data_IF_232513242239
#
_entry.id   IF_232513242239
#
_cell.length_a   1.000
_cell.length_b   1.000
_cell.length_c   1.000
_cell.angle_alpha   90.00
_cell.angle_beta   90.00
_cell.angle_gamma   90.00
#
_symmetry.space_group_name_H-M   'P 1'
#
loop_
_entity.id
_entity.type
_entity.pdbx_description
1 polymer ?
#
# COMPACT_ATOMS: atom_id res chain seq x y z
N UNK A 1 -15.90 -31.27 -36.09
CA UNK A 1 -14.32 -31.63 -36.47
C UNK A 1 -13.48 -30.82 -35.94
N UNK A 2 -13.11 -29.40 -36.58
CA UNK A 2 -11.85 -28.11 -35.78
C UNK A 2 -12.15 -27.91 -34.57
N UNK A 3 -13.05 -28.26 -33.99
CA UNK A 3 -12.65 -27.54 -32.16
C UNK A 3 -12.30 -28.87 -31.80
N UNK A 4 -12.45 -30.19 -32.01
CA UNK A 4 -11.81 -31.54 -31.62
C UNK A 4 -10.30 -31.36 -32.17
N UNK A 5 -10.25 -30.92 -32.76
CA UNK A 5 -8.51 -30.55 -33.60
C UNK A 5 -7.44 -29.74 -33.20
N UNK A 6 -8.12 -28.17 -32.77
CA UNK A 6 -7.70 -27.79 -31.79
C UNK A 6 -7.75 -27.37 -30.21
N UNK A 7 -8.53 -28.27 -29.81
CA UNK A 7 -8.32 -27.93 -28.20
C UNK A 7 -8.62 -30.27 -27.81
N UNK A 8 -8.02 -30.46 -26.78
CA UNK A 8 -8.56 -31.75 -25.82
C UNK A 8 -9.80 -31.52 -25.44
N UNK A 9 -10.51 -32.48 -26.32
CA UNK A 9 -11.86 -32.78 -25.40
C UNK A 9 -12.27 -33.82 -25.04
N UNK A 10 -11.62 -34.73 -24.29
CA UNK A 10 -11.61 -35.47 -23.39
C UNK A 10 -12.80 -35.11 -22.39
N UNK A 11 -13.93 -36.07 -22.40
CA UNK A 11 -14.89 -36.10 -21.49
C UNK A 11 -13.71 -36.45 -20.20
N UNK A 12 -14.55 -35.24 -18.81
CA UNK A 12 -14.25 -35.12 -17.19
C UNK A 12 -15.42 -36.39 -17.11
N UNK A 13 -15.19 -37.32 -16.50
CA UNK A 13 -15.86 -38.55 -15.86
C UNK A 13 -16.60 -38.16 -14.28
N UNK A 14 -18.14 -37.62 -14.56
CA UNK A 14 -18.30 -36.95 -13.40
C UNK A 14 -18.20 -37.41 -11.87
N UNK A 15 -17.60 -38.96 -11.82
CA UNK A 15 -17.14 -39.74 -10.88
C UNK A 15 -15.87 -39.44 -10.32
N UNK A 16 -15.37 -38.86 -10.67
CA UNK A 16 -13.57 -38.17 -10.32
C UNK A 16 -13.98 -37.03 -9.07
N UNK A 17 -14.93 -36.76 -8.80
CA UNK A 17 -15.63 -35.79 -8.37
C UNK A 17 -15.09 -35.86 -6.69
N UNK A 18 -15.30 -37.46 -6.54
CA UNK A 18 -14.97 -37.36 -5.01
C UNK A 18 -13.61 -38.56 -4.44
N UNK A 19 -12.59 -37.48 -5.62
CA UNK A 19 -11.38 -37.82 -5.32
C UNK A 19 -10.40 -36.86 -4.47
N UNK A 20 -8.95 -37.30 -3.55
CA UNK A 20 -8.82 -35.66 -2.87
C UNK A 20 -8.70 -34.65 -3.69
N UNK A 21 -8.88 -33.91 -2.76
CA UNK A 21 -9.21 -32.36 -3.27
C UNK A 21 -8.01 -31.34 -3.58
N UNK A 22 -6.79 -32.12 -3.79
CA UNK A 22 -5.68 -31.72 -4.54
C UNK A 22 -5.71 -32.27 -5.76
N UNK A 23 -6.45 -33.19 -6.30
CA UNK A 23 -6.07 -33.88 -7.47
C UNK A 23 -7.67 -33.35 -8.39
N UNK A 24 -8.51 -32.79 -7.82
CA UNK A 24 -9.71 -32.38 -8.26
C UNK A 24 -8.90 -30.63 -9.17
N UNK A 25 -8.33 -29.82 -8.29
CA UNK A 25 -7.66 -28.56 -7.75
C UNK A 25 -6.77 -28.76 -9.10
N UNK A 26 -5.96 -29.88 -9.35
CA UNK A 26 -4.68 -29.70 -10.74
C UNK A 26 -5.86 -30.15 -11.90
N UNK A 27 -6.43 -31.37 -11.83
CA UNK A 27 -7.41 -31.14 -12.98
C UNK A 27 -8.67 -29.96 -13.57
N UNK A 28 -8.60 -29.36 -12.23
CA UNK A 28 -9.84 -28.12 -12.91
C UNK A 28 -8.48 -26.90 -13.64
N UNK A 29 -7.38 -27.05 -12.88
CA UNK A 29 -6.22 -26.03 -13.63
C UNK A 29 -5.71 -26.08 -14.81
N UNK A 30 -5.94 -27.33 -15.64
CA UNK A 30 -5.53 -27.84 -16.50
C UNK A 30 -6.31 -27.74 -17.55
N UNK A 31 -7.64 -27.52 -17.28
CA UNK A 31 -8.90 -27.40 -17.70
C UNK A 31 -9.76 -26.05 -18.79
N UNK A 32 -9.00 -25.61 -20.00
CA UNK A 32 -9.79 -24.04 -20.30
C UNK A 32 -11.21 -23.82 -20.32
N UNK A 33 -11.67 -25.33 -20.73
CA UNK A 33 -13.35 -25.20 -21.27
C UNK A 33 -14.21 -25.97 -20.46
N UNK A 34 -15.08 -25.74 -19.46
CA UNK A 34 -16.53 -26.88 -19.19
C UNK A 34 -17.53 -26.32 -19.87
N UNK A 35 -17.90 -27.76 -21.08
CA UNK A 35 -19.63 -26.97 -21.45
C UNK A 35 -20.75 -27.92 -20.75
N UNK A 36 -21.58 -27.78 -21.26
CA UNK A 36 -22.73 -28.46 -20.70
C UNK A 36 -22.68 -28.27 -18.65
N UNK A 37 -22.53 -27.71 -18.11
CA UNK A 37 -22.59 -27.88 -16.91
C UNK A 37 -23.72 -26.79 -16.35
N UNK A 38 -24.29 -27.51 -15.05
CA UNK A 38 -25.14 -27.27 -14.62
C UNK A 38 -25.02 -26.11 -13.61
N UNK A 39 -25.37 -25.20 -12.82
CA UNK A 39 -25.38 -24.26 -11.96
C UNK A 39 -24.87 -24.53 -10.72
N UNK A 40 -24.83 -25.67 -10.19
CA UNK A 40 -24.10 -25.92 -8.90
C UNK A 40 -22.58 -26.39 -9.33
N UNK A 41 -22.02 -26.78 -10.96
CA UNK A 41 -21.14 -27.10 -11.09
C UNK A 41 -19.84 -25.92 -11.01
N UNK A 42 -20.53 -24.58 -11.57
CA UNK A 42 -19.89 -23.41 -11.83
C UNK A 42 -19.95 -23.11 -10.78
N UNK A 43 -20.41 -23.38 -9.25
CA UNK A 43 -20.06 -23.08 -7.93
C UNK A 43 -19.26 -23.67 -7.31
N UNK A 44 -18.95 -24.54 -7.79
CA UNK A 44 -18.11 -26.17 -7.12
C UNK A 44 -16.80 -26.05 -8.07
N UNK A 45 -16.93 -25.37 -9.39
CA UNK A 45 -15.32 -24.84 -10.13
C UNK A 45 -14.60 -23.39 -9.16
N UNK A 46 -15.53 -22.69 -8.96
CA UNK A 46 -15.21 -21.46 -8.69
C UNK A 46 -14.91 -21.57 -7.18
N UNK A 47 -15.64 -22.59 -6.30
CA UNK A 47 -14.69 -22.79 -5.41
C UNK A 47 -13.97 -23.67 -4.65
N UNK A 48 -13.70 -24.32 -5.69
CA UNK A 48 -12.42 -25.32 -5.82
C UNK A 48 -11.19 -24.07 -6.36
N UNK A 49 -11.80 -24.00 -7.01
CA UNK A 49 -10.26 -22.64 -7.75
C UNK A 49 -9.94 -21.91 -6.43
N UNK A 50 -10.42 -21.24 -5.82
CA UNK A 50 -10.55 -20.31 -4.51
C UNK A 50 -9.95 -21.68 -3.26
N UNK A 51 -9.93 -22.56 -3.28
CA UNK A 51 -9.45 -23.67 -2.24
C UNK A 51 -7.68 -24.09 -2.96
N UNK A 52 -8.15 -23.91 -4.26
CA UNK A 52 -6.82 -24.55 -4.93
C UNK A 52 -5.85 -22.92 -4.50
N UNK A 53 -6.20 -21.72 -3.71
CA UNK A 53 -5.65 -20.73 -3.59
C UNK A 53 -5.08 -20.02 -4.30
N UNK A 54 -6.35 -20.01 -5.57
CA UNK A 54 -6.59 -18.78 -6.58
C UNK A 54 -7.18 -17.49 -6.22
N UNK A 55 -7.50 -16.42 -7.13
CA UNK A 55 -7.82 -15.32 -6.73
C UNK A 55 -9.26 -15.26 -8.00
N UNK A 56 -10.62 -15.91 -7.82
CA UNK A 56 -10.79 -15.77 -8.82
C UNK A 56 -12.64 -14.74 -9.21
N UNK A 57 -12.76 -14.60 -10.38
CA UNK A 57 -13.42 -13.53 -10.66
C UNK A 57 -14.38 -14.35 -11.62
N UNK A 58 -15.39 -14.06 -11.96
CA UNK A 58 -16.69 -14.72 -12.84
C UNK A 58 -17.60 -13.55 -13.51
N UNK A 59 -17.64 -13.80 -14.78
CA UNK A 59 -18.76 -13.02 -15.09
C UNK A 59 -19.78 -13.71 -16.02
N UNK A 60 -20.82 -13.65 -15.81
CA UNK A 60 -22.15 -14.02 -15.72
C UNK A 60 -23.38 -12.95 -16.41
N UNK A 61 -24.31 -13.73 -16.71
CA UNK A 61 -25.40 -12.62 -17.18
C UNK A 61 -26.79 -13.42 -16.63
N UNK A 62 -26.77 -14.47 -16.92
CA UNK A 62 -28.44 -15.51 -16.12
C UNK A 62 -28.30 -15.63 -14.96
N UNK A 63 -29.56 -15.95 -14.61
CA UNK A 63 -29.80 -16.32 -12.94
C UNK A 63 -28.96 -17.60 -13.11
N UNK A 64 -28.97 -18.71 -13.34
CA UNK A 64 -27.71 -19.75 -13.45
C UNK A 64 -26.67 -19.55 -13.00
N UNK A 65 -26.22 -17.88 -13.13
CA UNK A 65 -24.35 -17.84 -12.82
C UNK A 65 -24.77 -17.15 -11.33
N UNK A 66 -26.18 -16.86 -11.16
CA UNK A 66 -25.71 -16.06 -10.13
C UNK A 66 -25.16 -16.98 -8.22
N UNK A 67 -25.43 -18.18 -8.41
CA UNK A 67 -24.55 -18.74 -7.22
C UNK A 67 -23.31 -18.49 -7.42
N UNK A 68 -22.44 -18.76 -8.66
CA UNK A 68 -21.38 -19.03 -8.76
C UNK A 68 -20.46 -17.31 -8.93
N UNK A 69 -21.31 -16.25 -9.42
CA UNK A 69 -21.19 -14.98 -8.96
C UNK A 69 -20.75 -14.72 -7.83
N UNK A 70 -21.23 -15.24 -6.70
CA UNK A 70 -21.81 -14.85 -5.11
C UNK A 70 -20.35 -15.18 -4.70
N UNK A 71 -19.94 -16.19 -5.10
CA UNK A 71 -19.16 -17.04 -4.89
C UNK A 71 -17.75 -16.75 -5.08
N UNK A 72 -17.36 -16.27 -6.60
CA UNK A 72 -16.25 -16.10 -6.37
C UNK A 72 -16.25 -14.68 -5.95
N UNK A 73 -14.86 -14.57 -5.86
CA UNK A 73 -13.77 -13.04 -5.41
C UNK A 73 -14.14 -11.84 -5.77
N UNK A 74 -14.55 -12.01 -6.80
CA UNK A 74 -15.43 -10.87 -7.75
C UNK A 74 -15.88 -11.48 -8.76
N UNK A 75 -17.89 -10.73 -8.90
CA UNK A 75 -18.55 -11.44 -9.67
C UNK A 75 -18.96 -10.20 -10.62
N UNK A 76 -18.57 -10.24 -11.77
CA UNK A 76 -19.26 -9.01 -12.92
C UNK A 76 -20.33 -9.81 -13.44
N UNK A 77 -21.20 -8.69 -13.24
CA UNK A 77 -22.35 -8.86 -14.68
C UNK A 77 -22.53 -7.60 -15.65
N UNK A 78 -22.94 -8.30 -17.07
CA UNK A 78 -23.04 -7.54 -18.30
C UNK A 78 -24.33 -6.30 -18.07
N UNK A 79 -24.43 -5.16 -18.73
CA UNK A 79 -25.17 -4.29 -18.78
C UNK A 79 -26.72 -4.84 -18.89
N UNK A 80 -26.78 -5.66 -20.21
CA UNK A 80 -28.19 -6.47 -20.33
C UNK A 80 -28.29 -7.94 -19.55
N UNK A 81 -27.81 -7.98 -18.40
CA UNK A 81 -27.92 -9.46 -17.57
C UNK A 81 -29.29 -9.01 -16.97
N UNK A 82 -29.63 -10.54 -16.22
CA UNK A 82 -30.89 -10.64 -15.65
C UNK A 82 -30.74 -10.16 -13.98
N UNK A 83 -31.93 -9.38 -13.40
CA UNK A 83 -32.16 -9.05 -12.53
C UNK A 83 -31.18 -9.74 -11.57
N UNK A 84 -31.51 -11.07 -10.78
CA UNK A 84 -30.74 -11.96 -10.20
C UNK A 84 -29.32 -11.88 -10.19
N UNK A 85 -28.63 -12.08 -12.05
CA UNK A 85 -27.46 -11.78 -12.06
C UNK A 85 -26.83 -10.51 -11.67
N UNK A 86 -27.43 -9.41 -11.94
CA UNK A 86 -27.05 -8.29 -11.64
C UNK A 86 -27.08 -8.28 -9.79
N UNK A 87 -28.13 -8.27 -8.64
CA UNK A 87 -28.12 -8.74 -7.66
C UNK A 87 -26.96 -9.54 -6.55
N UNK A 88 -26.37 -10.62 -7.72
CA UNK A 88 -25.75 -11.53 -7.37
C UNK A 88 -24.14 -10.96 -7.74
N UNK A 89 -23.98 -10.19 -8.39
CA UNK A 89 -22.77 -9.91 -9.17
C UNK A 89 -21.87 -8.34 -8.42
N UNK A 90 -20.85 -8.14 -7.91
CA UNK A 90 -20.09 -7.14 -7.28
C UNK A 90 -19.71 -5.86 -8.03
N UNK A 91 -20.33 -6.13 -9.32
CA UNK A 91 -19.51 -4.89 -10.56
C UNK A 91 -20.37 -5.58 -11.59
N UNK A 92 -21.52 -3.64 -11.97
CA UNK A 92 -22.15 -4.16 -12.77
C UNK A 92 -21.63 -3.38 -13.89
N UNK A 93 -21.63 -4.28 -15.40
CA UNK A 93 -20.44 -3.19 -16.79
C UNK A 93 -21.65 -2.29 -17.02
N UNK A 94 -21.70 -1.27 -16.83
CA UNK A 94 -22.73 -0.17 -17.88
C UNK A 94 -22.54 -0.22 -19.28
N UNK A 95 -21.37 -0.35 -19.82
CA UNK A 95 -20.98 -0.40 -20.80
C UNK A 95 -20.63 -1.82 -21.58
N UNK A 96 -20.99 -1.99 -23.56
CA UNK A 96 -21.11 -3.41 -23.56
C UNK A 96 -19.90 -4.15 -23.81
N UNK A 97 -19.89 -5.33 -23.77
CA UNK A 97 -18.58 -6.04 -23.95
C UNK A 97 -17.92 -6.12 -22.46
N UNK A 98 -16.74 -6.85 -22.92
CA UNK A 98 -16.11 -7.32 -22.08
C UNK A 98 -14.80 -6.59 -21.41
N UNK A 99 -14.01 -6.25 -22.62
CA UNK A 99 -12.82 -4.82 -22.64
C UNK A 99 -12.73 -4.08 -21.55
N UNK A 100 -14.04 -3.53 -20.19
CA UNK A 100 -13.81 -3.00 -19.23
C UNK A 100 -13.43 -3.44 -18.04
N UNK A 101 -13.85 -4.95 -18.28
CA UNK A 101 -13.03 -6.19 -17.24
C UNK A 101 -11.37 -5.61 -17.10
N UNK A 102 -10.60 -5.71 -18.06
CA UNK A 102 -9.00 -5.67 -18.16
C UNK A 102 -8.86 -3.89 -17.60
N UNK A 103 -9.62 -3.05 -17.79
CA UNK A 103 -9.41 -1.46 -17.27
C UNK A 103 -9.90 -1.37 -15.95
N UNK A 104 -10.72 -2.26 -15.33
CA UNK A 104 -11.10 -2.54 -14.04
C UNK A 104 -10.25 -3.23 -12.83
N UNK A 105 -9.34 -4.35 -13.66
CA UNK A 105 -8.12 -4.80 -12.87
C UNK A 105 -6.73 -4.11 -13.19
N UNK A 106 -6.76 -3.44 -14.24
CA UNK A 106 -5.93 -2.55 -14.07
C UNK A 106 -5.87 -1.67 -13.16
N UNK A 107 -7.02 -0.83 -12.92
CA UNK A 107 -7.42 0.37 -11.61
C UNK A 107 -7.06 -0.61 -10.33
N UNK A 108 -7.34 -1.89 -10.07
CA UNK A 108 -7.57 -2.55 -8.83
C UNK A 108 -5.78 -2.48 -8.30
N UNK A 109 -5.09 -2.60 -9.26
CA UNK A 109 -3.95 -3.12 -9.15
C UNK A 109 -3.13 -1.83 -8.73
N UNK A 110 -3.49 -0.67 -9.37
CA UNK A 110 -3.04 0.78 -9.06
C UNK A 110 -3.51 1.28 -7.33
N UNK A 111 -4.55 0.72 -7.17
CA UNK A 111 -5.53 0.90 -6.29
C UNK A 111 -4.39 0.34 -5.36
N UNK A 112 -4.44 -0.97 -5.42
CA UNK A 112 -3.19 -1.81 -4.34
C UNK A 112 -2.35 -1.37 -4.21
N UNK A 113 -1.57 -1.19 -5.08
CA UNK A 113 0.16 -0.24 -5.14
C UNK A 113 -0.26 0.91 -4.33
N UNK A 114 -0.86 1.66 -4.57
CA UNK A 114 -1.30 2.94 -3.69
C UNK A 114 -2.01 2.58 -1.95
N UNK A 115 -2.46 1.60 -2.22
CA UNK A 115 -2.58 0.95 -0.68
C UNK A 115 -1.06 0.56 -0.10
N UNK A 116 -0.37 -0.44 -0.76
CA UNK A 116 0.73 -1.16 0.03
C UNK A 116 1.58 0.07 0.45
N UNK A 117 1.78 0.95 -0.53
CA UNK A 117 2.86 2.55 -0.44
C UNK A 117 2.06 3.44 1.06
N UNK A 118 0.67 3.63 1.00
CA UNK A 118 -0.13 4.40 2.23
C UNK A 118 0.17 3.87 3.49
N UNK A 119 0.18 2.19 3.75
CA UNK A 119 0.34 1.38 4.21
C UNK A 119 1.48 1.09 5.42
N UNK A 120 2.65 0.95 4.30
CA UNK A 120 4.03 1.05 4.59
C UNK A 120 4.53 2.40 5.64
N UNK A 121 4.23 3.53 4.87
CA UNK A 121 3.92 4.79 5.43
C UNK A 121 3.86 5.08 6.90
N UNK A 122 2.52 4.88 6.88
CA UNK A 122 1.45 5.41 7.85
C UNK A 122 2.05 4.33 9.44
N UNK A 123 2.13 2.77 9.22
CA UNK A 123 3.06 1.84 9.97
C UNK A 123 4.08 2.74 10.27
N UNK A 124 4.98 3.29 9.42
CA UNK A 124 6.98 3.49 9.84
C UNK A 124 6.48 5.05 10.63
N UNK A 125 5.65 5.72 10.22
CA UNK A 125 5.18 7.11 11.13
C UNK A 125 4.64 6.65 12.14
N UNK A 126 3.84 5.83 12.51
CA UNK A 126 3.45 5.24 13.92
C UNK A 126 4.58 5.13 14.82
N UNK A 127 4.87 4.04 14.12
CA UNK A 127 6.17 3.51 14.79
C UNK A 127 7.33 4.72 15.17
N UNK A 128 7.59 5.00 14.68
CA UNK A 128 8.26 6.54 14.56
C UNK A 128 8.32 7.38 15.43
N UNK A 129 6.81 8.20 15.63
CA UNK A 129 6.11 9.08 16.66
C UNK A 129 5.79 8.37 18.07
N UNK A 130 5.51 7.39 17.79
CA UNK A 130 4.61 6.77 19.61
C UNK A 130 6.50 6.00 19.55
N UNK A 131 7.70 5.56 19.60
CA UNK A 131 8.17 5.07 19.95
C UNK A 131 9.33 6.16 20.30
N UNK A 132 9.63 7.19 19.68
CA UNK A 132 10.04 8.46 20.16
C UNK A 132 9.77 9.12 20.76
N UNK A 133 8.47 9.44 21.27
CA UNK A 133 7.79 10.09 22.56
C UNK A 133 8.02 9.46 23.48
N UNK A 134 7.58 7.95 23.44
CA UNK A 134 7.38 7.45 24.71
C UNK A 134 9.12 6.69 25.26
N UNK A 135 9.82 6.55 24.72
CA UNK A 135 11.40 6.71 24.57
C UNK A 135 11.75 7.80 25.64
N UNK A 136 11.01 9.25 25.22
CA UNK A 136 11.84 10.60 25.21
C UNK A 136 10.88 10.88 26.83
N UNK A 137 9.90 10.18 26.98
CA UNK A 137 9.43 10.94 28.54
C UNK A 137 9.40 9.89 29.22
N UNK A 138 9.39 8.44 28.95
CA UNK A 138 10.39 7.46 30.24
C UNK A 138 11.43 7.36 30.56
N UNK A 139 12.48 7.72 29.41
CA UNK A 139 13.72 8.00 29.63
C UNK A 139 14.52 9.26 30.31
N UNK A 140 14.16 10.34 29.30
CA UNK A 140 14.59 11.88 29.34
C UNK A 140 13.70 12.49 30.32
N UNK A 141 12.52 12.13 30.44
CA UNK A 141 11.46 13.07 31.36
C UNK A 141 11.49 14.32 30.42
N UNK A 142 11.40 14.22 28.71
CA UNK A 142 11.03 15.25 28.51
C UNK A 142 10.04 14.85 27.59
N UNK A 143 9.16 15.81 27.01
CA UNK A 143 8.23 15.90 26.07
C UNK A 143 8.55 16.79 25.05
N UNK A 144 8.48 15.83 23.75
CA UNK A 144 9.23 16.39 22.58
C UNK A 144 8.37 17.05 21.53
N UNK A 145 7.05 16.72 21.89
CA UNK A 145 6.24 17.36 21.12
C UNK A 145 4.58 17.80 22.16
N UNK A 146 4.41 18.75 21.70
CA UNK A 146 3.32 18.77 22.46
C UNK A 146 2.19 18.47 21.47
N UNK A 147 1.17 18.62 22.80
CA UNK A 147 -0.42 18.38 22.07
C UNK A 147 -0.46 18.89 21.05
N UNK A 148 -0.80 20.39 20.76
CA UNK A 148 -1.02 21.36 19.85
C UNK A 148 -0.27 21.11 18.70
N UNK A 149 1.33 21.11 18.88
CA UNK A 149 1.98 20.12 17.82
C UNK A 149 1.33 19.18 17.34
N UNK A 150 0.82 18.58 17.71
CA UNK A 150 0.55 16.79 17.22
C UNK A 150 -0.56 17.37 16.49
N UNK A 151 -1.86 18.04 16.73
CA UNK A 151 -2.84 18.48 16.20
C UNK A 151 -2.47 19.24 14.80
N UNK A 152 -1.12 20.03 14.70
CA UNK A 152 -0.79 20.90 13.83
C UNK A 152 -0.12 19.81 12.81
N UNK A 153 0.76 18.62 13.40
CA UNK A 153 1.43 17.44 12.66
C UNK A 153 0.22 16.63 11.50
N UNK A 154 -0.90 16.04 12.91
CA UNK A 154 -1.32 15.91 11.89
C UNK A 154 -2.46 16.35 10.75
N UNK A 155 -2.79 17.57 10.81
CA UNK A 155 -3.41 18.31 9.94
C UNK A 155 -2.31 18.92 8.39
N UNK A 156 -1.56 18.62 8.72
CA UNK A 156 -0.10 19.13 7.65
C UNK A 156 -0.02 17.78 7.02
N UNK A 157 0.18 16.73 7.59
CA UNK A 157 0.17 15.48 6.98
C UNK A 157 -0.74 14.95 6.29
N UNK A 158 -1.87 15.40 6.57
CA UNK A 158 -3.24 14.97 6.20
C UNK A 158 -3.74 15.05 4.49
N UNK A 159 -3.25 16.32 4.05
CA UNK A 159 -2.92 16.96 3.00
C UNK A 159 -2.19 15.82 1.80
N UNK A 160 -1.25 15.81 2.18
CA UNK A 160 -0.30 14.56 1.29
C UNK A 160 -1.08 13.28 1.80
N UNK A 161 -1.22 12.85 2.54
CA UNK A 161 -2.00 11.10 2.77
C UNK A 161 -3.51 10.96 1.31
N UNK A 162 -4.05 12.56 1.40
CA UNK A 162 -4.99 12.37 0.63
C UNK A 162 -4.34 12.47 -0.95
N UNK A 163 -3.22 13.02 -1.09
CA UNK A 163 -2.66 12.72 -2.50
C UNK A 163 -2.02 11.77 -2.94
N UNK A 164 -2.16 10.44 -1.89
CA UNK A 164 -1.62 9.21 -2.29
C UNK A 164 -2.33 8.90 -3.42
N UNK A 165 -3.71 8.47 -2.95
CA UNK A 165 -4.85 8.06 -3.81
C UNK A 165 -4.35 8.53 -5.04
N UNK A 166 -3.98 9.39 -5.93
CA UNK A 166 -4.12 10.01 -7.19
C UNK A 166 -2.48 10.11 -7.77
N UNK A 167 -1.77 9.13 -6.99
CA UNK A 167 -0.39 9.12 -7.41
C UNK A 167 0.08 7.73 -8.65
N UNK A 168 1.18 8.24 -8.90
CA UNK A 168 1.93 7.60 -10.36
C UNK A 168 2.28 6.15 -9.50
N UNK A 169 1.36 4.93 -9.81
CA UNK A 169 2.42 3.37 -9.47
C UNK A 169 2.70 2.53 -10.45
N UNK A 170 3.35 1.63 -10.38
CA UNK A 170 3.49 0.63 -11.43
C UNK A 170 3.06 -0.12 -11.31
N UNK A 171 1.86 -0.97 -12.52
CA UNK A 171 0.99 -1.51 -12.74
C UNK A 171 1.76 -3.25 -12.77
N UNK A 172 1.74 -4.16 -11.74
CA UNK A 172 2.22 -5.09 -12.02
C UNK A 172 1.31 -6.07 -12.80
N UNK A 173 2.10 -6.92 -13.89
CA UNK A 173 1.19 -7.74 -14.76
C UNK A 173 0.36 -9.01 -14.18
N UNK A 174 1.28 -9.55 -12.80
CA UNK A 174 0.44 -10.97 -12.87
C UNK A 174 -0.64 -10.25 -11.28
N UNK A 175 -1.36 -11.04 -10.72
CA UNK A 175 -2.18 -11.22 -9.54
C UNK A 175 -1.06 -10.23 -8.62
N UNK A 176 -1.95 -9.47 -7.40
CA UNK A 176 -0.95 -9.51 -6.85
C UNK A 176 -1.55 -9.68 -5.12
N UNK A 177 -1.16 -9.75 -3.86
CA UNK A 177 -1.34 -10.19 -3.06
C UNK A 177 -0.57 -9.85 -1.97
N UNK A 178 -1.27 -9.14 -0.40
CA UNK A 178 -0.35 -8.80 0.80
C UNK A 178 0.50 -9.76 0.81
N UNK A 179 2.19 -9.11 0.87
CA UNK A 179 3.00 -9.58 1.89
C UNK A 179 3.24 -8.94 3.02
N UNK A 180 2.21 -9.57 3.73
CA UNK A 180 2.27 -8.68 5.54
C UNK A 180 4.07 -8.69 6.02
N UNK A 181 4.95 -10.03 5.88
CA UNK A 181 6.21 -10.23 6.27
C UNK A 181 7.14 -9.07 5.60
N UNK A 182 6.77 -8.96 4.25
CA UNK A 182 8.02 -7.29 3.73
C UNK A 182 7.50 -6.05 4.14
N UNK A 183 6.22 -5.81 4.03
CA UNK A 183 5.35 -4.69 4.43
C UNK A 183 5.61 -4.46 6.00
N UNK A 184 5.47 -4.87 7.14
CA UNK A 184 6.01 -5.16 7.95
C UNK A 184 7.53 -4.58 8.83
N UNK A 185 8.05 -5.78 7.76
CA UNK A 185 9.34 -5.95 8.55
C UNK A 185 10.09 -4.12 7.44
N UNK A 186 9.72 -3.91 6.19
CA UNK A 186 10.22 -2.18 5.83
C UNK A 186 9.41 -1.39 6.56
N UNK A 187 8.45 -1.11 7.10
CA UNK A 187 7.56 -0.90 7.94
C UNK A 187 8.56 -0.25 9.44
N UNK A 188 8.82 -1.22 9.93
CA UNK A 188 9.34 -1.35 11.14
C UNK A 188 10.96 -0.94 11.07
N UNK A 189 11.54 -1.23 10.12
CA UNK A 189 13.16 -0.61 10.03
C UNK A 189 12.89 0.18 9.61
N UNK A 190 12.35 1.34 8.84
CA UNK A 190 12.37 2.45 8.01
C UNK A 190 11.72 3.22 9.80
N UNK A 191 10.31 2.81 10.32
CA UNK A 191 10.02 3.54 11.85
C UNK A 191 11.57 3.37 12.86
N UNK A 192 12.55 2.47 12.95
CA UNK A 192 13.15 2.56 14.04
C UNK A 192 14.70 3.48 13.31
N UNK A 193 14.96 3.44 12.35
CA UNK A 193 15.90 4.03 11.50
C UNK A 193 14.99 6.11 11.90
N UNK A 194 13.98 5.80 12.07
CA UNK A 194 13.27 7.24 11.95
C UNK A 194 13.33 7.70 13.76
N UNK A 195 13.21 6.96 14.65
CA UNK A 195 13.59 6.77 16.20
C UNK A 195 15.13 6.94 16.05
N UNK A 196 15.51 6.65 16.15
CA UNK A 196 17.59 7.18 15.74
C UNK A 196 17.58 8.37 15.26
N UNK A 197 17.12 8.51 13.99
CA UNK A 197 17.51 9.85 13.62
C UNK A 197 17.38 11.15 14.80
N UNK A 198 15.77 11.03 15.31
CA UNK A 198 15.04 12.04 16.30
C UNK A 198 15.57 11.66 17.27
N UNK A 199 16.21 10.74 18.12
CA UNK A 199 17.57 10.85 18.99
C UNK A 199 18.94 11.31 18.44
N UNK A 200 19.25 11.22 17.58
CA UNK A 200 20.71 11.45 17.62
C UNK A 200 20.29 13.55 16.96
N UNK A 201 19.15 14.04 16.78
CA UNK A 201 18.99 14.90 16.54
C UNK A 201 18.61 15.65 17.94
N UNK A 202 17.99 15.04 18.46
CA UNK A 202 17.95 15.65 20.38
C UNK A 202 19.31 15.62 21.29
N UNK A 203 20.11 14.78 21.08
CA UNK A 203 21.23 14.67 21.53
C UNK A 203 22.51 16.39 21.12
N UNK A 204 22.19 16.22 19.70
CA UNK A 204 23.16 16.90 19.31
C UNK A 204 22.47 18.56 19.76
N UNK A 205 21.55 18.60 19.88
CA UNK A 205 20.53 19.81 20.44
C UNK A 205 21.02 20.13 21.55
N UNK A 206 20.38 18.94 22.80
CA UNK A 206 21.11 19.22 24.06
C UNK A 206 22.56 18.99 24.52
N UNK A 207 23.65 18.93 23.69
CA UNK A 207 25.03 19.01 23.59
C UNK A 207 25.37 20.69 23.09
N UNK A 208 24.68 21.15 22.56
CA UNK A 208 24.50 22.48 22.00
C UNK A 208 24.57 23.58 23.22
N UNK A 209 23.35 23.02 24.18
CA UNK A 209 22.71 23.92 25.21
C UNK A 209 21.56 24.32 24.83
N UNK A 210 20.53 24.09 23.39
CA UNK A 210 19.73 24.81 23.07
C UNK A 210 18.54 24.56 23.90
N UNK A 211 17.50 25.81 24.10
CA UNK A 211 16.53 25.62 25.06
C UNK A 211 15.63 24.40 24.80
N UNK A 212 15.17 23.64 25.79
CA UNK A 212 13.83 22.72 25.49
C UNK A 212 12.95 23.09 25.01
N UNK A 213 12.36 24.23 24.68
CA UNK A 213 11.16 25.05 24.10
C UNK A 213 11.74 25.13 22.63
N UNK A 214 12.83 25.75 22.30
CA UNK A 214 13.07 25.24 21.27
C UNK A 214 13.23 23.82 20.37
N UNK A 215 14.02 23.31 21.21
CA UNK A 215 14.14 21.64 20.90
C UNK A 215 12.91 21.42 20.03
N UNK A 216 11.57 21.27 20.98
CA UNK A 216 10.26 20.90 20.76
C UNK A 216 9.73 21.30 19.22
N UNK A 217 10.27 23.00 18.97
CA UNK A 217 10.09 23.43 17.52
C UNK A 217 10.74 22.96 17.00
N UNK A 218 11.90 22.27 17.02
CA UNK A 218 13.30 21.62 15.86
C UNK A 218 12.79 20.42 15.76
N UNK A 219 12.38 19.52 16.59
CA UNK A 219 11.96 18.16 16.67
C UNK A 219 10.01 18.01 15.32
N UNK A 220 9.25 19.05 15.77
CA UNK A 220 8.19 19.21 15.17
C UNK A 220 8.42 19.65 13.37
N UNK A 221 9.60 20.83 13.63
CA UNK A 221 9.52 20.78 12.21
C UNK A 221 10.56 19.27 11.45
N UNK A 222 11.52 18.81 12.11
CA UNK A 222 11.91 17.90 11.68
C UNK A 222 10.94 16.30 11.51
N UNK A 223 10.03 16.54 11.98
CA UNK A 223 9.05 15.17 11.85
C UNK A 223 7.55 15.98 9.86
N UNK A 224 7.87 16.78 10.65
CA UNK A 224 7.05 17.07 9.45
C UNK A 224 8.19 16.79 7.77
N UNK A 225 9.08 17.58 7.77
CA UNK A 225 9.73 16.64 6.66
C UNK A 225 10.15 15.86 6.27
N UNK A 226 10.50 14.97 7.99
CA UNK A 226 11.28 13.23 7.65
C UNK A 226 10.06 12.54 7.26
N UNK A 227 8.57 13.03 7.98
CA UNK A 227 7.13 12.59 7.62
C UNK A 227 7.20 12.60 6.02
N UNK A 228 6.98 13.45 5.39
CA UNK A 228 6.33 13.88 3.94
C UNK A 228 8.02 12.93 3.21
N UNK A 229 8.91 13.65 4.20
CA UNK A 229 10.22 12.59 2.87
C UNK A 229 9.92 11.07 3.15
N UNK A 230 9.82 10.33 4.37
CA UNK A 230 9.57 9.17 3.67
C UNK A 230 8.15 8.45 3.11
N UNK A 231 7.47 9.53 2.86
CA UNK A 231 6.07 9.09 1.66
C UNK A 231 7.51 8.96 0.21
N UNK A 232 7.56 9.37 -0.23
CA UNK A 232 8.66 9.76 -1.41
C UNK A 232 9.38 7.85 -1.25
N UNK A 233 9.97 8.13 -0.41
CA UNK A 233 10.70 6.39 -0.57
C UNK A 233 9.87 5.49 -0.23
N UNK A 234 8.45 5.30 0.48
CA UNK A 234 7.91 3.87 0.12
C UNK A 234 6.70 4.07 -0.70
N UNK A 235 6.65 4.95 -1.26
CA UNK A 235 6.22 4.72 -2.75
C UNK A 235 6.88 3.77 -4.23
N UNK A 236 7.66 3.46 -3.83
CA UNK A 236 8.36 2.93 -4.56
C UNK A 236 9.16 1.48 -3.85
N UNK A 237 9.41 0.22 -4.50
CA UNK A 237 10.16 -0.71 -4.04
C UNK A 237 11.54 -0.89 -4.61
N UNK A 238 11.74 0.23 -5.49
CA UNK A 238 13.30 0.65 -6.24
C UNK A 238 13.91 2.14 -5.06
N UNK A 239 15.08 2.58 -5.48
CA UNK A 239 15.16 3.90 -5.42
C UNK A 239 14.42 4.90 -5.31
N UNK A 240 14.34 6.17 -4.58
CA UNK A 240 12.89 7.26 -4.75
C UNK A 240 13.35 7.72 -6.52
N UNK A 241 14.30 8.38 -6.77
CA UNK A 241 14.74 8.64 -8.37
C UNK A 241 14.25 7.76 -9.60
N UNK A 242 13.68 6.55 -9.42
CA UNK A 242 13.37 5.64 -10.08
C UNK A 242 11.92 5.88 -10.62
N UNK A 243 11.68 6.17 -11.95
CA UNK A 243 9.85 6.19 -12.40
C UNK A 243 9.47 4.97 -11.68
N UNK A 244 8.08 5.17 -12.13
CA UNK A 244 7.60 6.79 -12.31
C UNK A 244 7.58 7.51 -10.97
N UNK A 245 7.26 8.91 -11.73
CA UNK A 245 7.72 10.19 -10.81
C UNK A 245 6.76 10.38 -10.09
N UNK A 246 6.50 10.91 -8.63
CA UNK A 246 5.61 11.90 -7.80
C UNK A 246 4.47 12.01 -8.98
N UNK A 247 2.97 12.00 -8.88
CA UNK A 247 2.19 12.54 -8.91
C UNK A 247 2.45 14.34 -8.97
N UNK A 248 2.37 15.16 -9.88
CA UNK A 248 2.02 16.47 -9.37
C UNK A 248 1.18 16.85 -7.84
N UNK A 249 0.28 16.17 -8.02
CA UNK A 249 -0.56 16.59 -6.72
C UNK A 249 -0.06 16.51 -5.70
N UNK A 250 0.41 15.12 -5.81
CA UNK A 250 1.17 14.81 -4.66
C UNK A 250 2.63 15.73 -4.02
N UNK A 251 3.56 15.84 -5.39
CA UNK A 251 4.56 16.55 -5.25
C UNK A 251 3.89 18.00 -4.43
N UNK A 252 3.29 18.81 -4.78
CA UNK A 252 2.64 20.02 -4.62
C UNK A 252 1.97 19.91 -2.80
N UNK A 253 1.61 18.96 -2.61
CA UNK A 253 1.01 18.84 -1.49
C UNK A 253 1.77 18.60 -0.25
N UNK A 254 3.30 17.76 -0.76
CA UNK A 254 4.07 17.17 0.49
C UNK A 254 4.92 18.46 0.11
N UNK A 255 5.22 19.08 -0.66
CA UNK A 255 6.19 20.52 -0.57
C UNK A 255 5.89 21.56 -0.10
N UNK A 256 4.28 21.82 -0.19
CA UNK A 256 3.81 22.77 -0.15
C UNK A 256 2.98 22.66 1.89
N UNK A 257 3.17 21.43 2.39
CA UNK A 257 3.08 21.50 3.60
C UNK A 257 4.11 21.28 3.99
N UNK A 258 5.14 20.77 3.72
CA UNK A 258 6.95 20.80 4.22
C UNK A 258 6.99 22.86 4.51
N UNK A 259 6.75 23.21 3.29
CA UNK A 259 7.39 24.97 3.24
C UNK A 259 6.12 25.72 4.47
N UNK A 260 5.16 25.41 4.29
CA UNK A 260 3.77 25.87 5.64
C UNK A 260 4.33 25.70 7.15
N UNK A 261 4.80 24.29 7.60
CA UNK A 261 5.49 23.54 8.55
C UNK A 261 6.71 24.42 8.52
N UNK A 262 7.15 24.86 8.02
CA UNK A 262 9.08 25.35 8.07
C UNK A 262 8.08 27.09 8.42
N UNK A 263 7.29 27.48 7.33
CA UNK A 263 6.95 29.15 7.71
C UNK A 263 6.04 28.83 9.15
N UNK A 264 5.25 27.77 9.60
CA UNK A 264 5.22 28.00 11.29
C UNK A 264 6.17 28.02 12.27
N UNK A 265 7.08 26.76 11.74
CA UNK A 265 7.90 27.04 12.79
C UNK A 265 9.05 28.47 12.70
N UNK A 266 9.36 28.79 11.72
CA UNK A 266 10.04 29.54 11.75
C UNK A 266 9.58 31.03 12.54
N UNK A 267 8.30 31.67 12.51
CA UNK A 267 7.90 32.91 12.56
C UNK A 267 7.02 32.43 14.04
N UNK A 268 7.00 31.14 14.07
CA UNK A 268 6.32 30.89 15.51
C UNK A 268 4.97 30.98 16.44
N UNK A 269 4.30 30.30 14.69
CA UNK A 269 3.10 30.22 14.86
C UNK A 269 2.19 29.46 15.97
N UNK A 270 2.17 29.51 17.20
CA UNK A 270 1.71 28.49 18.71
C UNK A 270 3.11 27.83 18.87
N UNK A 271 4.22 28.16 18.49
CA UNK A 271 5.19 27.45 19.06
C UNK A 271 6.54 28.24 18.86
N UNK A 272 7.39 27.72 19.83
CA UNK A 272 8.37 29.27 20.00
C UNK A 272 8.95 28.97 18.49
N UNK A 273 9.14 30.33 17.92
CA UNK A 273 10.00 30.40 16.83
C UNK A 273 11.80 29.72 16.68
N UNK A 274 12.02 29.66 15.52
CA UNK A 274 13.01 28.84 14.98
C UNK A 274 14.32 29.85 14.83
N UNK A 275 13.73 30.55 13.72
CA UNK A 275 14.59 31.13 12.71
C UNK A 275 15.02 30.50 11.49
N UNK A 276 15.50 30.98 10.63
CA UNK A 276 15.60 30.54 8.89
C UNK A 276 17.17 29.80 9.63
N UNK A 277 18.41 30.17 10.29
CA UNK A 277 19.13 29.67 10.44
C UNK A 277 19.11 28.36 10.63
N UNK A 278 18.22 27.34 11.84
CA UNK A 278 17.89 26.55 12.10
C UNK A 278 16.82 25.73 11.70
N UNK A 279 15.68 26.49 10.82
CA UNK A 279 15.27 25.73 9.59
C UNK A 279 15.99 24.97 8.57
N UNK A 280 16.79 25.56 7.58
CA UNK A 280 17.46 25.10 7.10
C UNK A 280 18.81 24.28 7.67
N UNK A 281 19.39 24.17 8.90
CA UNK A 281 19.87 23.21 9.28
C UNK A 281 18.81 21.77 9.67
N UNK A 282 17.97 22.00 9.81
CA UNK A 282 16.73 20.73 10.18
C UNK A 282 16.70 19.96 8.40
N UNK A 283 16.26 21.16 7.69
CA UNK A 283 16.31 20.69 5.96
C UNK A 283 17.24 19.70 5.70
N UNK A 284 19.11 20.41 6.15
CA UNK A 284 19.91 19.44 5.44
C UNK A 284 19.93 18.53 6.35
N UNK A 285 19.73 18.34 7.92
CA UNK A 285 19.77 17.26 8.41
C UNK A 285 18.95 16.20 7.61
N UNK A 286 17.05 16.28 7.17
CA UNK A 286 16.29 15.42 7.41
C UNK A 286 16.41 14.78 5.87
N UNK A 287 17.24 16.15 5.14
CA UNK A 287 17.83 15.57 3.43
C UNK A 287 18.37 14.44 3.47
N UNK A 288 19.59 14.73 4.57
CA UNK A 288 20.73 13.45 4.65
C UNK A 288 20.19 12.45 4.89
N UNK A 289 19.08 12.59 6.16
CA UNK A 289 18.47 11.31 6.68
C UNK A 289 17.27 10.20 5.92
N UNK A 290 17.03 11.46 4.79
CA UNK A 290 15.98 11.13 3.75
C UNK A 290 16.86 10.11 2.52
N UNK A 291 17.94 10.34 2.30
CA UNK A 291 19.12 9.47 1.33
C UNK A 291 19.17 7.99 2.64
N UNK A 292 19.79 8.35 3.80
CA UNK A 292 20.03 6.98 4.68
C UNK A 292 18.95 6.47 4.38
N UNK A 293 17.57 6.67 4.90
CA UNK A 293 16.41 5.69 5.22
C UNK A 293 16.07 5.14 3.55
N UNK A 294 16.30 5.65 2.20
CA UNK A 294 16.28 5.33 0.86
C UNK A 294 17.36 3.76 0.69
N UNK A 295 18.82 4.15 1.38
CA UNK A 295 19.78 3.65 1.34
C UNK A 295 19.07 1.70 2.25
N UNK A 296 18.94 2.31 3.73
CA UNK A 296 18.48 1.41 4.13
C UNK A 296 17.45 0.32 3.48
N UNK A 297 16.21 0.90 3.53
CA UNK A 297 14.90 0.26 2.34
C UNK A 297 15.69 -0.24 1.45
N UNK A 298 16.40 0.01 0.49
CA UNK A 298 17.11 -0.72 -0.45
C UNK A 298 17.69 -2.18 -0.46
N UNK A 299 18.31 -1.91 1.44
CA UNK A 299 19.04 -2.95 1.62
C UNK A 299 18.37 -3.61 2.54
N UNK A 300 16.93 -3.56 2.94
CA UNK A 300 16.30 -4.80 3.70
C UNK A 300 15.32 -5.21 2.33
N UNK A 301 14.93 -4.47 1.22
CA UNK A 301 14.54 -5.09 0.37
C UNK A 301 15.61 -6.23 -0.85
N UNK A 302 16.40 -6.37 -0.64
CA UNK A 302 17.76 -7.19 -1.32
C UNK A 302 17.66 -8.29 -0.01
N UNK A 303 17.49 -8.35 1.00
CA UNK A 303 17.77 -9.41 2.01
C UNK A 303 16.33 -9.88 1.72
N UNK A 304 15.29 -9.70 1.97
CA UNK A 304 13.96 -10.46 2.03
C UNK A 304 13.84 -10.75 0.42
N UNK A 305 14.14 -10.08 -0.34
CA UNK A 305 13.86 -10.83 -2.08
C UNK A 305 15.16 -12.18 -1.83
N UNK A 306 16.29 -11.78 -1.45
CA UNK A 306 17.48 -13.35 -1.39
C UNK A 306 16.57 -14.15 -0.60
N UNK A 307 15.16 -13.80 0.35
CA UNK A 307 14.99 -15.00 1.33
C UNK A 307 13.68 -15.60 0.44
N UNK A 308 13.14 -14.76 -0.37
CA UNK A 308 11.93 -15.31 -1.47
C UNK A 308 12.15 -15.88 -2.08
N UNK A 309 13.80 -16.27 -2.53
CA UNK A 309 14.54 -17.04 -3.69
C UNK A 309 14.51 -18.28 -2.75
N UNK A 310 14.95 -18.49 -1.69
CA UNK A 310 15.40 -19.78 -0.98
C UNK A 310 14.29 -20.36 -0.03
N UNK A 311 12.91 -20.17 -0.33
CA UNK A 311 11.55 -20.76 0.26
C UNK A 311 10.86 -20.66 -0.99
#
# INVERSE_FOLDING_TARGET
>A
EQVRELYDTRLLDREFIHSHESAIIEMIEEVDIFAEVVPEDKYRIVDTLQKGGHIVAMTGDGVNDAPALKKADCGFSVSNATDAARAAADVILTAPGLSVINDALRQARITFARMKSYATFRIAETIRIILFMTLSIVIFDFYPITALMIILLALLNDIPILAIAYDHTRVHKAPVRWNMTELLTVSTVLGITGVVSSFVLFFILQEKGVSEDLIRSLLFLKLIIAGHSTLYITRSEGWFWQRPWPSPLLFWATFGTEILGTLIAVYGFMITPIGWEYALWIWAYALTWFLVNDAVKMWVYRILRRRMIFA
#
